data_IF_476150265060
#
_entry.id   IF_476150265060
#
_cell.length_a   1.000
_cell.length_b   1.000
_cell.length_c   1.000
_cell.angle_alpha   90.00
_cell.angle_beta   90.00
_cell.angle_gamma   90.00
#
_symmetry.space_group_name_H-M   'P 1'
#
loop_
_entity.id
_entity.type
_entity.pdbx_description
1 polymer ?
#
# COMPACT_ATOMS: atom_id res chain seq x y z
N UNK A 1 31.79 19.70 -10.47
CA UNK A 1 32.56 19.15 -9.10
C UNK A 1 31.34 19.05 -8.05
N UNK A 2 30.68 19.53 -7.74
CA UNK A 2 29.23 19.61 -6.51
C UNK A 2 28.68 17.88 -6.51
N UNK A 3 28.01 18.04 -8.72
CA UNK A 3 27.37 16.77 -8.58
C UNK A 3 27.76 15.53 -8.51
N UNK A 4 28.94 15.58 -8.73
CA UNK A 4 29.76 14.25 -8.79
C UNK A 4 29.95 13.87 -7.69
N UNK A 5 30.51 14.99 -6.69
CA UNK A 5 30.21 14.56 -5.22
C UNK A 5 29.18 13.69 -5.16
N UNK A 6 28.26 14.35 -4.93
CA UNK A 6 26.78 14.23 -4.69
C UNK A 6 26.24 12.47 -5.56
N UNK A 7 26.56 12.71 -6.53
CA UNK A 7 26.71 10.84 -7.45
C UNK A 7 26.99 10.17 -6.71
N UNK A 8 28.31 10.07 -6.23
CA UNK A 8 29.26 9.42 -5.65
C UNK A 8 28.80 8.81 -4.06
N UNK A 9 28.34 9.95 -3.40
CA UNK A 9 27.83 9.32 -1.75
C UNK A 9 26.13 8.77 -2.40
N UNK A 10 25.60 8.78 -3.04
CA UNK A 10 24.18 7.91 -3.24
C UNK A 10 24.92 6.83 -4.07
N UNK A 11 25.83 6.56 -4.83
CA UNK A 11 26.29 5.35 -4.89
C UNK A 11 26.79 4.79 -3.85
N UNK A 12 27.63 5.40 -3.29
CA UNK A 12 28.03 4.41 -1.54
C UNK A 12 26.71 4.26 -0.62
N UNK A 13 25.66 5.30 -0.35
CA UNK A 13 24.40 4.61 -0.14
C UNK A 13 23.80 3.38 -0.72
N UNK A 14 23.55 2.95 -2.28
CA UNK A 14 23.10 2.26 -2.81
C UNK A 14 23.85 0.85 -2.26
N UNK A 15 24.97 1.34 -2.54
CA UNK A 15 26.10 -0.24 -2.10
C UNK A 15 25.48 -0.56 -0.76
N UNK A 16 25.78 0.36 0.64
CA UNK A 16 26.23 0.05 2.14
C UNK A 16 24.20 -0.38 2.26
N UNK A 17 23.07 0.14 1.66
CA UNK A 17 21.94 -0.18 2.15
C UNK A 17 21.08 -1.45 1.36
N UNK A 18 21.52 -1.46 0.12
CA UNK A 18 20.51 -2.42 -0.74
C UNK A 18 21.50 -3.67 -1.18
N UNK A 19 20.94 -4.72 -0.79
CA UNK A 19 21.24 -6.06 -1.07
C UNK A 19 21.01 -6.48 -2.58
N UNK A 20 21.21 -6.16 -3.62
CA UNK A 20 21.17 -6.27 -4.97
C UNK A 20 20.69 -7.77 -5.20
N UNK A 21 20.77 -8.65 -4.55
CA UNK A 21 20.73 -10.39 -4.84
C UNK A 21 18.45 -10.32 -4.28
N UNK A 22 18.83 -9.48 -2.95
CA UNK A 22 16.99 -9.92 -2.61
C UNK A 22 15.98 -9.06 -3.71
N UNK A 23 16.32 -7.48 -4.14
CA UNK A 23 15.75 -6.98 -4.29
C UNK A 23 15.39 -6.94 -5.91
N UNK A 24 14.38 -6.95 -6.05
CA UNK A 24 13.69 -7.51 -7.54
C UNK A 24 13.69 -6.49 -8.81
N UNK A 25 13.85 -4.74 -8.55
CA UNK A 25 13.68 -3.79 -9.01
C UNK A 25 14.07 -2.85 -8.37
N UNK A 26 15.02 -1.80 -8.93
CA UNK A 26 15.64 -0.60 -8.42
C UNK A 26 15.10 0.66 -8.80
N UNK A 27 14.28 1.55 -8.60
CA UNK A 27 13.68 2.76 -9.27
C UNK A 27 14.38 4.07 -8.62
N UNK A 28 14.96 4.36 -10.12
CA UNK A 28 14.98 6.17 -9.62
C UNK A 28 14.32 6.75 -10.34
N UNK A 29 13.91 7.64 -9.71
CA UNK A 29 13.18 8.78 -9.44
C UNK A 29 13.82 9.90 -9.63
N UNK A 30 13.34 10.61 -10.67
CA UNK A 30 13.93 12.01 -10.46
C UNK A 30 12.75 13.80 -11.36
N UNK A 31 12.70 14.90 -11.19
CA UNK A 31 12.11 15.88 -11.97
C UNK A 31 13.91 16.07 -13.27
N UNK A 32 12.99 16.19 -14.59
CA UNK A 32 13.63 16.50 -15.18
C UNK A 32 14.89 15.26 -15.58
N UNK A 33 16.14 15.69 -16.29
CA UNK A 33 16.94 14.23 -16.69
C UNK A 33 17.97 14.02 -16.04
N UNK A 34 17.96 14.34 -14.23
CA UNK A 34 18.94 14.03 -13.30
C UNK A 34 19.04 12.10 -12.87
N UNK A 35 17.46 11.88 -13.01
CA UNK A 35 17.58 10.14 -13.11
C UNK A 35 18.76 8.98 -14.36
N UNK A 36 18.82 10.08 -15.60
CA UNK A 36 19.34 9.80 -16.80
C UNK A 36 20.87 10.17 -16.67
N UNK A 37 21.01 10.91 -16.15
CA UNK A 37 22.60 11.52 -15.62
C UNK A 37 23.43 9.98 -14.84
N UNK A 38 22.35 10.45 -13.08
CA UNK A 38 22.84 9.49 -12.27
C UNK A 38 23.64 8.48 -12.93
N UNK A 39 22.29 7.52 -14.07
CA UNK A 39 22.22 6.21 -14.18
C UNK A 39 23.48 6.09 -15.10
N UNK A 40 23.93 6.79 -15.95
CA UNK A 40 25.10 7.16 -17.06
C UNK A 40 26.50 7.16 -16.08
N UNK A 41 26.58 7.96 -14.70
CA UNK A 41 27.50 8.24 -14.40
C UNK A 41 27.66 6.77 -13.46
N UNK A 42 26.81 6.07 -12.64
CA UNK A 42 26.58 4.68 -12.00
C UNK A 42 27.54 4.05 -13.17
N UNK A 43 26.91 3.52 -14.44
CA UNK A 43 27.49 3.14 -15.20
C UNK A 43 29.02 2.52 -15.42
N UNK A 44 29.33 4.37 -15.83
CA UNK A 44 30.75 4.73 -15.73
C UNK A 44 31.66 4.42 -15.02
N UNK A 45 31.01 4.78 -13.88
CA UNK A 45 31.82 4.60 -12.35
C UNK A 45 31.95 3.08 -12.08
N UNK A 46 30.45 2.23 -12.26
CA UNK A 46 30.88 1.00 -11.95
C UNK A 46 32.59 0.37 -13.02
N UNK A 47 32.40 0.47 -14.61
CA UNK A 47 32.72 -0.10 -15.35
C UNK A 47 34.25 0.12 -14.90
N UNK A 48 34.45 1.82 -14.84
CA UNK A 48 35.86 2.00 -14.31
C UNK A 48 36.41 1.60 -13.26
N UNK A 49 35.61 0.87 -11.95
CA UNK A 49 35.91 0.68 -10.67
C UNK A 49 35.80 -1.05 -10.60
N UNK A 50 35.33 -1.25 -12.13
CA UNK A 50 34.45 -2.86 -12.42
C UNK A 50 34.05 -3.52 -10.90
N UNK A 51 33.30 -2.51 -10.49
CA UNK A 51 32.20 -3.06 -9.59
C UNK A 51 31.22 -4.15 -10.23
N UNK A 52 31.08 -5.29 -9.99
CA UNK A 52 30.01 -6.32 -10.94
C UNK A 52 28.71 -6.01 -10.27
N UNK A 53 29.03 -5.98 -8.78
CA UNK A 53 27.51 -5.42 -8.56
C UNK A 53 26.33 -4.57 -9.38
N UNK A 54 27.14 -3.32 -9.35
CA UNK A 54 25.66 -2.50 -10.37
C UNK A 54 25.94 -3.17 -12.20
N UNK A 55 27.11 -3.98 -12.59
CA UNK A 55 27.32 -3.87 -13.70
C UNK A 55 26.06 -5.52 -13.97
N UNK A 56 26.00 -6.41 -13.47
CA UNK A 56 25.54 -7.55 -13.21
C UNK A 56 23.85 -7.20 -13.44
N UNK A 57 23.66 -6.28 -12.42
CA UNK A 57 22.46 -5.55 -11.49
C UNK A 57 21.81 -4.66 -12.64
N UNK A 58 22.60 -4.25 -13.83
CA UNK A 58 21.52 -3.06 -14.52
C UNK A 58 20.42 -3.37 -15.41
N UNK A 59 20.15 -4.04 -15.63
CA UNK A 59 18.49 -4.34 -16.09
C UNK A 59 17.87 -4.48 -14.59
N UNK A 60 18.28 -4.30 -13.45
CA UNK A 60 17.05 -3.65 -12.46
C UNK A 60 16.78 -2.86 -12.08
N UNK A 61 17.83 -1.77 -12.96
CA UNK A 61 17.39 -0.35 -12.89
C UNK A 61 15.96 0.41 -13.80
N UNK A 62 15.43 1.32 -13.43
CA UNK A 62 14.20 1.78 -13.80
C UNK A 62 14.76 3.14 -13.80
N UNK A 63 14.78 3.50 -14.46
CA UNK A 63 13.89 5.58 -15.05
C UNK A 63 12.82 5.75 -14.70
N UNK A 64 12.37 6.49 -13.68
CA UNK A 64 10.90 6.67 -13.72
C UNK A 64 10.63 8.01 -13.80
N UNK A 65 9.63 8.97 -14.16
CA UNK A 65 9.15 10.56 -13.85
C UNK A 65 8.85 10.43 -12.46
N UNK A 66 9.39 11.60 -11.39
CA UNK A 66 9.16 12.42 -10.46
C UNK A 66 8.55 13.65 -10.59
N UNK A 67 7.79 14.11 -10.00
CA UNK A 67 7.66 15.91 -9.87
C UNK A 67 8.34 16.43 -8.30
N UNK A 68 9.11 15.33 -7.89
CA UNK A 68 10.16 15.53 -7.03
C UNK A 68 10.82 14.55 -6.16
N UNK A 69 11.78 15.34 -5.69
CA UNK A 69 12.77 13.96 -4.73
C UNK A 69 12.60 14.30 -3.44
N UNK A 70 11.20 14.81 -2.58
CA UNK A 70 10.92 14.15 -1.89
C UNK A 70 10.36 13.28 -1.32
N UNK A 71 10.10 12.62 -0.21
CA UNK A 71 9.24 11.44 -0.25
C UNK A 71 7.68 11.31 -0.10
N UNK A 72 6.86 11.95 -0.67
CA UNK A 72 5.79 12.25 -1.11
C UNK A 72 5.84 11.59 -2.34
N UNK A 73 6.94 12.32 -3.38
CA UNK A 73 6.66 11.61 -4.73
C UNK A 73 6.92 10.40 -4.73
N UNK A 74 7.33 9.59 -4.04
CA UNK A 74 7.31 8.00 -3.93
C UNK A 74 5.98 7.32 -4.33
N UNK A 75 5.00 8.18 -3.72
CA UNK A 75 3.91 8.18 -4.01
C UNK A 75 3.09 7.68 -5.56
N UNK A 76 3.25 9.04 -6.01
CA UNK A 76 3.49 9.21 -7.66
C UNK A 76 4.09 8.49 -8.49
N UNK A 77 5.59 7.92 -8.37
CA UNK A 77 6.08 6.90 -9.11
C UNK A 77 5.63 5.98 -8.68
N UNK A 78 5.38 5.02 -7.51
CA UNK A 78 4.50 4.03 -7.56
C UNK A 78 3.53 3.47 -7.79
N UNK A 79 2.06 4.66 -8.54
CA UNK A 79 1.27 4.19 -9.17
C UNK A 79 1.37 4.59 -10.46
N UNK A 80 2.51 5.01 -10.76
CA UNK A 80 2.76 4.82 -12.66
C UNK A 80 2.56 3.32 -13.04
N UNK A 81 2.55 3.41 -14.64
CA UNK A 81 1.79 2.37 -15.14
C UNK A 81 2.62 1.95 -15.61
N UNK A 82 4.04 1.91 -15.89
CA UNK A 82 5.25 1.73 -16.30
C UNK A 82 5.97 0.77 -15.19
N UNK A 83 6.10 1.47 -14.21
CA UNK A 83 6.03 0.71 -12.84
C UNK A 83 5.52 -0.50 -12.20
N UNK A 84 3.99 0.25 -12.19
CA UNK A 84 2.96 -1.13 -11.88
C UNK A 84 3.08 -2.56 -12.98
N UNK A 85 3.52 -2.24 -14.37
CA UNK A 85 3.50 -3.50 -15.30
C UNK A 85 4.68 -4.37 -14.73
N UNK A 86 5.77 -3.66 -14.24
CA UNK A 86 6.53 -4.57 -14.05
C UNK A 86 7.16 -5.06 -12.25
N UNK A 87 6.03 -4.17 -11.35
CA UNK A 87 5.72 -4.46 -10.30
C UNK A 87 4.36 -5.20 -9.97
N UNK A 88 3.88 -6.00 -11.03
CA UNK A 88 2.66 -6.85 -10.97
C UNK A 88 3.28 -7.97 -9.76
N UNK A 89 4.25 -8.35 -10.30
CA UNK A 89 4.59 -9.34 -8.60
C UNK A 89 5.05 -8.97 -7.83
N UNK A 90 4.94 -7.92 -7.16
CA UNK A 90 5.35 -7.56 -5.49
C UNK A 90 3.86 -7.71 -4.89
N UNK A 91 4.03 -7.68 -3.23
CA UNK A 91 3.52 -7.26 -2.50
C UNK A 91 2.19 -5.75 -2.54
N UNK A 92 3.29 -5.17 -2.80
CA UNK A 92 2.58 -3.84 -3.47
C UNK A 92 1.58 -3.25 -3.72
N UNK A 93 1.57 -4.14 -5.52
CA UNK A 93 0.68 -4.01 -6.10
C UNK A 93 0.06 -4.62 -5.73
N UNK A 94 -0.26 -5.76 -5.55
CA UNK A 94 -1.71 -6.70 -5.15
C UNK A 94 -2.66 -6.05 -3.80
N UNK A 95 -1.81 -5.57 -2.74
CA UNK A 95 -2.44 -4.41 -2.08
C UNK A 95 -2.97 -2.93 -2.70
N UNK A 96 -2.58 -2.42 -3.77
CA UNK A 96 -3.03 -1.54 -4.47
C UNK A 96 -4.49 -1.86 -5.41
N UNK A 97 -4.26 -2.77 -5.70
CA UNK A 97 -5.47 -3.90 -6.58
C UNK A 97 -6.70 -3.77 -5.34
N UNK A 98 -6.39 -4.62 -4.36
CA UNK A 98 -7.00 -5.23 -3.46
C UNK A 98 -7.87 -3.74 -3.26
N UNK A 99 -7.27 -2.80 -2.73
CA UNK A 99 -8.24 -1.79 -2.34
C UNK A 99 -8.72 -0.80 -3.05
N UNK A 100 -8.25 -0.89 -4.74
CA UNK A 100 -9.15 -0.38 -5.50
C UNK A 100 -10.44 -1.37 -6.04
N UNK A 101 -10.42 -3.10 -5.61
CA UNK A 101 -11.53 -3.57 -5.73
C UNK A 101 -12.48 -2.80 -4.61
N UNK A 102 -12.25 -2.53 -3.51
CA UNK A 102 -12.81 -2.52 -2.34
C UNK A 102 -13.32 -1.38 -3.05
N UNK A 103 -12.97 -0.17 -3.14
CA UNK A 103 -13.64 0.83 -3.52
C UNK A 103 -14.72 1.06 -4.61
N UNK A 104 -14.21 0.01 -5.26
CA UNK A 104 -15.28 -0.36 -6.97
C UNK A 104 -16.22 -0.85 -6.81
N UNK A 105 -16.55 -1.94 -5.47
CA UNK A 105 -17.46 -3.10 -4.42
C UNK A 105 -18.22 -1.93 -4.12
N UNK A 106 -17.69 -0.93 -2.85
CA UNK A 106 -18.44 0.09 -2.32
C UNK A 106 -19.26 1.05 -3.56
N UNK A 107 -18.92 1.22 -4.64
CA UNK A 107 -19.69 2.22 -5.67
C UNK A 107 -20.82 1.51 -6.05
N UNK A 108 -20.68 -0.39 -6.31
CA UNK A 108 -21.44 -0.93 -6.82
C UNK A 108 -22.59 -1.59 -6.65
N UNK A 109 -22.10 -2.05 -5.40
CA UNK A 109 -22.91 -2.75 -4.26
C UNK A 109 -22.29 -2.62 -2.78
N UNK A 110 -22.68 -1.46 -1.75
CA UNK A 110 -22.61 -1.03 -0.83
C UNK A 110 -22.72 -2.48 0.22
N UNK A 111 -23.88 -3.07 -0.35
CA UNK A 111 -24.04 -4.64 0.72
C UNK A 111 -22.69 -5.52 1.16
N UNK A 112 -21.89 -5.26 -0.16
CA UNK A 112 -20.72 -6.41 -0.33
C UNK A 112 -19.58 -5.81 0.07
N UNK A 113 -19.28 -4.71 0.20
CA UNK A 113 -17.97 -4.06 1.20
C UNK A 113 -18.08 -3.46 2.50
N UNK A 114 -18.02 -3.77 3.19
CA UNK A 114 -17.59 -3.54 4.85
C UNK A 114 -16.47 -2.56 5.07
N UNK A 115 -16.72 -1.89 6.21
CA UNK A 115 -15.63 -1.25 6.65
C UNK A 115 -15.92 -0.86 8.42
N UNK A 116 -14.75 -0.70 8.97
CA UNK A 116 -14.93 -1.10 10.28
C UNK A 116 -15.09 -2.20 11.52
N UNK A 117 -14.81 -2.48 12.57
CA UNK A 117 -14.31 -3.36 13.09
C UNK A 117 -15.38 -4.25 13.48
N UNK A 118 -16.80 -3.64 13.66
CA UNK A 118 -18.01 -3.85 14.13
C UNK A 118 -18.31 -4.69 12.62
N UNK A 119 -18.54 -3.99 11.70
CA UNK A 119 -18.99 -4.54 10.35
C UNK A 119 -18.58 -5.53 9.46
N UNK A 120 -17.31 -6.05 10.16
CA UNK A 120 -16.17 -6.82 9.45
C UNK A 120 -16.04 -7.94 9.95
N UNK A 121 -16.75 -7.87 11.80
CA UNK A 121 -16.74 -9.16 12.53
C UNK A 121 -18.39 -9.44 12.22
N UNK A 122 -19.39 -8.89 12.06
CA UNK A 122 -20.76 -9.14 11.66
C UNK A 122 -20.03 -10.35 10.43
N UNK A 123 -19.96 -9.56 9.39
CA UNK A 123 -19.69 -10.41 8.27
C UNK A 123 -18.61 -11.51 8.29
N UNK A 124 -18.04 -11.62 9.53
CA UNK A 124 -16.61 -12.94 9.63
C UNK A 124 -17.96 -13.52 10.34
N UNK A 125 -18.72 -13.82 11.10
CA UNK A 125 -19.64 -14.29 12.17
C UNK A 125 -20.56 -15.03 10.85
N UNK A 126 -20.79 -14.28 9.83
CA UNK A 126 -21.72 -14.52 8.79
C UNK A 126 -20.67 -15.36 7.96
N UNK A 127 -19.71 -15.51 7.79
CA UNK A 127 -18.80 -16.66 6.73
C UNK A 127 -19.00 -15.69 5.42
N UNK A 128 -19.37 -15.01 5.52
CA UNK A 128 -19.74 -14.28 4.11
C UNK A 128 -17.73 -13.27 3.79
N UNK A 129 -16.95 -13.17 4.13
CA UNK A 129 -15.31 -12.44 3.48
C UNK A 129 -14.76 -13.16 2.45
N UNK A 130 -14.91 -12.67 1.77
CA UNK A 130 -13.41 -13.01 1.01
C UNK A 130 -12.64 -12.55 1.07
N UNK A 131 -12.26 -11.27 0.81
CA UNK A 131 -11.29 -10.46 1.35
C UNK A 131 -10.93 -9.60 2.06
N UNK A 132 -10.24 -10.06 3.04
CA UNK A 132 -9.98 -8.74 4.56
C UNK A 132 -8.83 -8.25 4.40
N UNK A 133 -9.24 -7.11 4.20
CA UNK A 133 -7.97 -5.84 4.24
C UNK A 133 -7.89 -5.12 5.67
N UNK A 134 -6.10 -5.51 6.25
CA UNK A 134 -5.94 -4.92 7.52
C UNK A 134 -5.07 -4.23 7.39
N UNK A 135 -4.53 -3.04 8.83
CA UNK A 135 -3.84 -2.57 8.17
C UNK A 135 -2.20 -3.08 9.26
N UNK A 136 -1.13 -3.23 9.56
CA UNK A 136 -0.55 -3.19 10.68
C UNK A 136 -0.14 -2.66 11.75
N UNK A 137 -0.68 -1.28 11.57
CA UNK A 137 -0.83 0.27 12.64
C UNK A 137 -1.68 -1.06 13.86
N UNK A 138 -2.56 -1.64 13.59
CA UNK A 138 -4.08 -2.29 14.39
C UNK A 138 -3.10 -3.40 15.32
N UNK A 139 -2.02 -4.00 14.34
CA UNK A 139 -1.21 -5.00 15.45
C UNK A 139 -0.42 -4.62 16.56
N UNK A 140 0.02 -3.17 16.07
CA UNK A 140 1.41 -2.23 16.89
C UNK A 140 0.80 -1.53 17.58
N UNK A 141 -0.86 -1.84 18.07
CA UNK A 141 -1.68 -1.10 19.30
C UNK A 141 -0.85 -1.16 20.41
N UNK A 142 -1.31 -0.02 21.72
CA UNK A 142 -0.67 -0.07 23.22
C UNK A 142 -1.56 -1.22 23.74
N UNK A 143 -3.22 -1.63 22.94
CA UNK A 143 -4.07 -2.13 24.22
C UNK A 143 -3.66 -3.63 23.63
N UNK A 144 -3.52 -4.58 24.22
CA UNK A 144 -3.73 -5.71 23.70
C UNK A 144 -4.86 -6.33 23.84
N UNK A 145 -6.15 -6.17 24.46
CA UNK A 145 -7.43 -6.12 23.97
C UNK A 145 -7.95 -5.94 22.64
N UNK A 146 -7.36 -4.93 22.02
CA UNK A 146 -7.74 -4.64 20.93
C UNK A 146 -6.56 -5.34 20.07
N UNK A 147 -5.26 -5.48 20.15
CA UNK A 147 -4.55 -6.80 19.05
C UNK A 147 -5.60 -7.98 18.99
N UNK A 148 -5.85 -8.95 20.47
CA UNK A 148 -6.55 -10.24 20.05
C UNK A 148 -7.76 -9.78 19.68
N UNK A 149 -8.09 -9.29 19.12
CA UNK A 149 -9.56 -8.80 19.02
C UNK A 149 -9.22 -9.18 17.18
N UNK A 150 -8.26 -8.48 17.11
CA UNK A 150 -8.11 -8.57 15.14
C UNK A 150 -7.29 -9.59 14.91
N UNK A 151 -6.19 -10.38 15.55
CA UNK A 151 -6.07 -11.68 15.41
C UNK A 151 -6.66 -12.66 15.51
N UNK A 152 -7.74 -12.38 16.64
CA UNK A 152 -9.07 -13.94 16.59
C UNK A 152 -9.54 -13.40 14.65
N UNK A 153 -9.40 -12.19 14.84
CA UNK A 153 -10.67 -12.07 13.39
C UNK A 153 -10.17 -12.13 11.77
N UNK A 154 -7.95 -12.12 12.08
CA UNK A 154 -7.91 -12.52 10.98
C UNK A 154 -7.69 -14.01 10.96
N UNK A 155 -7.99 -15.01 12.24
CA UNK A 155 -7.79 -16.27 12.75
C UNK A 155 -9.00 -17.18 11.32
N UNK A 156 -9.97 -16.65 12.34
CA UNK A 156 -11.45 -16.49 11.81
C UNK A 156 -11.37 -16.74 10.20
N UNK A 157 -11.17 -15.60 9.56
CA UNK A 157 -10.86 -15.42 8.12
C UNK A 157 -10.62 -16.60 7.38
N UNK A 158 -9.22 -17.05 8.10
CA UNK A 158 -8.42 -18.09 7.71
C UNK A 158 -8.99 -19.03 7.37
N UNK A 159 -9.42 -19.31 8.63
CA UNK A 159 -10.12 -20.87 8.92
C UNK A 159 -11.47 -20.64 7.65
N UNK A 160 -12.28 -19.57 7.49
CA UNK A 160 -13.10 -20.10 6.28
C UNK A 160 -12.64 -19.80 4.86
N UNK A 161 -11.77 -20.40 4.72
CA UNK A 161 -11.01 -20.15 3.66
C UNK A 161 -11.18 -18.43 2.65
N UNK A 162 -11.31 -17.70 3.76
CA UNK A 162 -10.68 -15.55 3.33
C UNK A 162 -9.63 -15.97 2.80
N UNK A 163 -9.22 -14.88 2.18
CA UNK A 163 -8.23 -14.32 1.57
C UNK A 163 -7.78 -13.25 2.44
N UNK A 164 -6.66 -13.15 3.64
CA UNK A 164 -6.13 -12.19 4.11
C UNK A 164 -5.33 -10.82 3.56
N UNK A 165 -5.26 -10.31 3.77
CA UNK A 165 -4.09 -8.66 3.45
C UNK A 165 -3.70 -7.83 4.11
N UNK A 166 -2.17 -7.98 4.33
CA UNK A 166 -2.21 -6.94 5.56
C UNK A 166 -1.28 -5.85 4.48
N UNK A 167 -1.84 -4.53 5.05
CA UNK A 167 -1.21 -3.53 4.69
C UNK A 167 -0.05 -2.98 5.24
N UNK A 168 0.87 -2.38 4.83
CA UNK A 168 1.68 -1.31 5.75
C UNK A 168 1.15 -0.06 6.01
N UNK A 169 0.97 0.72 7.06
CA UNK A 169 0.72 1.84 7.55
C UNK A 169 1.43 3.19 7.09
N UNK A 170 2.78 2.38 6.10
CA UNK A 170 3.84 3.48 5.87
C UNK A 170 4.07 3.11 4.47
N UNK A 171 2.60 2.93 3.24
CA UNK A 171 2.41 2.53 2.24
C UNK A 171 1.10 3.44 2.06
N UNK A 172 1.30 3.95 0.76
CA UNK A 172 -0.05 5.15 0.28
C UNK A 172 -1.18 4.17 0.67
N UNK A 173 -1.31 3.03 0.01
CA UNK A 173 -2.57 2.13 0.39
C UNK A 173 -3.01 1.34 1.84
N UNK A 174 -1.96 2.15 2.82
CA UNK A 174 -2.34 1.50 4.16
C UNK A 174 -2.56 2.60 4.66
N UNK A 175 -2.13 3.71 4.33
CA UNK A 175 -2.35 5.64 4.53
C UNK A 175 -4.08 5.58 4.33
N UNK A 176 -4.86 4.73 3.10
CA UNK A 176 -5.91 5.36 2.80
C UNK A 176 -7.00 4.31 3.83
N UNK A 177 -6.07 3.04 3.87
CA UNK A 177 -7.39 1.77 4.48
C UNK A 177 -7.24 2.60 6.37
N UNK A 178 -5.95 3.18 6.85
CA UNK A 178 -6.46 3.99 8.32
C UNK A 178 -7.15 5.04 8.13
N UNK A 179 -7.71 5.77 7.05
CA UNK A 179 -8.54 6.83 6.85
C UNK A 179 -10.00 5.91 7.22
N UNK A 180 -10.17 4.68 6.53
CA UNK A 180 -11.16 4.07 6.71
C UNK A 180 -11.50 3.34 8.02
N UNK A 181 -10.92 3.66 8.76
CA UNK A 181 -10.45 2.92 10.18
C UNK A 181 -9.55 1.97 10.04
N UNK A 182 -8.69 1.59 9.31
CA UNK A 182 -7.81 0.43 9.06
C UNK A 182 -8.62 -1.00 8.94
N UNK A 183 -9.27 -1.18 9.32
CA UNK A 183 -9.69 -3.08 8.59
C UNK A 183 -10.95 -2.38 7.54
N UNK A 184 -11.40 -3.25 6.51
CA UNK A 184 -12.11 -3.33 5.42
C UNK A 184 -12.26 -5.05 5.05
N UNK A 185 -13.67 -5.13 4.74
CA UNK A 185 -13.29 -6.65 3.84
C UNK A 185 -14.13 -6.40 2.82
N UNK A 186 -14.09 -7.31 1.71
CA UNK A 186 -15.36 -7.51 0.60
C UNK A 186 -15.61 -8.36 1.19
N UNK A 187 -17.05 -9.02 0.14
CA UNK A 187 -18.05 -10.24 0.80
C UNK A 187 -18.26 -10.82 -0.81
N UNK A 188 -18.43 -12.13 0.00
CA UNK A 188 -18.99 -13.14 -1.49
C UNK A 188 -20.05 -13.03 -1.92
N UNK A 189 -21.37 -12.91 -0.41
CA UNK A 189 -22.13 -12.32 -0.91
C UNK A 189 -22.73 -10.93 -0.14
N UNK A 190 -23.98 -10.77 -0.64
CA UNK A 190 -24.36 -9.56 0.17
C UNK A 190 -24.89 -9.33 1.46
N UNK A 191 -24.65 -8.97 2.76
CA UNK A 191 -25.17 -8.98 3.77
C UNK A 191 -26.24 -7.90 3.92
N UNK A 192 -27.33 -7.93 4.85
CA UNK A 192 -28.11 -6.89 4.86
C UNK A 192 -26.86 -5.65 5.89
N UNK A 193 -26.94 -4.71 5.93
CA UNK A 193 -25.77 -4.14 6.73
C UNK A 193 -26.71 -4.14 8.40
N UNK A 194 -25.94 -4.56 9.11
CA UNK A 194 -26.41 -4.49 10.68
C UNK A 194 -26.23 -2.89 10.80
N UNK A 195 -27.45 -2.89 11.05
CA UNK A 195 -28.03 -1.44 11.57
C UNK A 195 -26.85 -0.66 12.46
N UNK A 196 -26.33 0.24 12.19
CA UNK A 196 -25.17 0.85 12.74
C UNK A 196 -25.80 2.06 13.85
N UNK A 197 -25.82 2.31 15.32
CA UNK A 197 -26.64 2.75 16.44
C UNK A 197 -26.23 4.35 15.91
N UNK A 198 -25.22 4.43 14.84
CA UNK A 198 -25.00 6.22 14.61
C UNK A 198 -26.13 7.28 13.24
N UNK A 199 -27.28 6.32 13.71
CA UNK A 199 -28.11 6.72 13.04
C UNK A 199 -28.91 7.81 14.01
N UNK A 200 -28.24 8.73 14.73
CA UNK A 200 -29.05 9.37 16.18
C UNK A 200 -28.43 10.82 16.00
N UNK A 201 -28.24 11.29 14.65
CA UNK A 201 -28.01 13.02 14.55
C UNK A 201 -28.45 13.26 13.18
N UNK A 202 -29.96 12.89 12.33
CA UNK A 202 -30.32 13.71 11.56
C UNK A 202 -32.20 13.62 11.27
N UNK A 203 -32.27 13.94 12.02
CA UNK A 203 -33.67 14.33 12.47
C UNK A 203 -34.48 15.36 13.39
N UNK A 204 -33.51 16.51 13.72
CA UNK A 204 -34.58 17.64 13.88
C UNK A 204 -35.06 18.57 13.14
N UNK A 205 -35.84 18.33 12.08
CA UNK A 205 -36.64 19.41 11.23
C UNK A 205 -38.05 19.04 12.17
N UNK A 206 -37.94 20.58 13.11
CA UNK A 206 -39.04 20.88 13.45
C UNK A 206 -39.41 21.63 12.87
N UNK A 207 -40.57 22.18 11.95
CA UNK A 207 -41.14 23.75 11.45
C UNK A 207 -41.91 23.82 12.71
N UNK A 208 -42.01 24.80 12.88
CA UNK A 208 -43.01 25.78 13.70
C UNK A 208 -43.55 27.00 13.09
N UNK A 209 -43.80 26.63 12.06
CA UNK A 209 -44.68 28.06 11.96
C UNK A 209 -45.64 28.42 12.46
N UNK A 210 -45.78 29.40 12.97
CA UNK A 210 -46.97 30.55 13.42
C UNK A 210 -46.58 31.92 13.93
#
# INVERSE_FOLDING_TARGET
>A
KGLTRFFEQIMQALERHIRFDIVKCIILASPGFLREQFFEFMIQTATRQEKRVFLDNKSKFMLVHSSSGHKHALKEVLTDSIVMSKLVNTKATSEVTALNDFYQMLKTDQSRAFYGYKHVKTAADAYAIDTLLITDALFRSRNLNERRKYVELVDQVKDNQGTVRIFSSLHVSGEQLNQLSGVAAILRFPIPEPVSDDESNSSEEDGGDN
#
